data_IF_245818034900
#
_entry.id   IF_245818034900
#
_cell.length_a   1.000
_cell.length_b   1.000
_cell.length_c   1.000
_cell.angle_alpha   90.00
_cell.angle_beta   90.00
_cell.angle_gamma   90.00
#
_symmetry.space_group_name_H-M   'P 1'
#
loop_
_entity.id
_entity.type
_entity.pdbx_description
1 polymer ?
#
# COMPACT_ATOMS: atom_id res chain seq x y z
N UNK A 1 4.70 28.83 -4.99
CA UNK A 1 4.60 27.20 -4.87
C UNK A 1 3.26 27.31 -4.09
N UNK A 2 2.59 26.12 -4.01
CA UNK A 2 1.31 25.67 -3.48
C UNK A 2 1.43 25.04 -2.06
N UNK A 3 0.29 25.10 -1.64
CA UNK A 3 0.12 23.91 -0.56
C UNK A 3 0.74 22.58 -0.63
N UNK A 4 0.55 21.86 -1.68
CA UNK A 4 0.84 20.61 -2.07
C UNK A 4 2.21 20.46 -2.18
N UNK A 5 2.88 21.10 -3.52
CA UNK A 5 4.10 21.52 -3.44
C UNK A 5 5.11 21.93 -2.09
N UNK A 6 4.84 23.04 -1.35
CA UNK A 6 4.89 22.50 0.04
C UNK A 6 5.19 21.49 1.11
N UNK A 7 4.18 21.05 1.26
CA UNK A 7 4.02 19.24 1.97
C UNK A 7 4.89 18.32 0.60
N UNK A 8 4.87 18.73 -0.16
CA UNK A 8 6.37 17.61 -0.95
C UNK A 8 7.28 18.34 -0.70
N UNK A 9 7.90 19.09 -1.04
CA UNK A 9 9.50 19.95 -0.07
C UNK A 9 9.35 19.03 0.89
N UNK A 10 8.37 19.58 2.23
CA UNK A 10 8.97 19.26 3.50
C UNK A 10 9.31 17.74 3.33
N UNK A 11 7.91 16.78 2.58
CA UNK A 11 8.18 15.49 2.68
C UNK A 11 9.71 14.70 2.16
N UNK A 12 10.25 14.99 1.13
CA UNK A 12 11.19 14.70 1.02
C UNK A 12 12.41 15.82 1.74
N UNK A 13 12.26 16.88 2.36
CA UNK A 13 13.19 17.29 3.40
C UNK A 13 13.66 16.34 4.24
N UNK A 14 12.41 16.05 4.81
CA UNK A 14 12.06 15.24 6.14
C UNK A 14 12.67 13.63 5.86
N UNK A 15 12.49 13.10 4.69
CA UNK A 15 12.67 11.64 4.26
C UNK A 15 14.29 11.30 4.36
N UNK A 16 14.56 12.23 3.01
CA UNK A 16 16.16 12.36 2.77
C UNK A 16 17.11 13.00 3.94
N UNK A 17 17.06 14.05 4.61
CA UNK A 17 17.74 14.63 5.48
C UNK A 17 17.83 14.11 6.55
N UNK A 18 16.90 13.19 6.62
CA UNK A 18 16.57 12.68 8.32
C UNK A 18 16.19 13.62 9.37
N UNK A 19 15.20 14.73 8.63
CA UNK A 19 15.20 15.94 10.20
C UNK A 19 14.02 15.26 10.71
N UNK A 20 13.21 14.47 10.53
CA UNK A 20 12.57 13.72 11.85
C UNK A 20 12.24 12.16 11.10
N UNK A 21 11.25 11.45 11.80
CA UNK A 21 10.51 10.69 11.22
C UNK A 21 8.88 10.79 10.61
N UNK A 22 9.10 9.79 9.53
CA UNK A 22 7.46 9.64 8.92
C UNK A 22 6.39 10.09 10.31
N UNK A 23 5.81 9.75 11.52
CA UNK A 23 5.56 9.95 12.36
C UNK A 23 5.74 11.52 12.68
N UNK A 24 6.90 12.05 12.68
CA UNK A 24 6.91 13.61 12.83
C UNK A 24 6.44 14.03 11.56
N UNK A 25 6.81 14.01 10.28
CA UNK A 25 6.44 14.40 9.31
C UNK A 25 4.34 14.51 9.16
N UNK A 26 4.06 13.41 9.46
CA UNK A 26 2.48 13.82 9.69
C UNK A 26 2.21 14.48 10.84
N UNK A 27 2.60 15.07 12.24
CA UNK A 27 2.02 15.95 12.82
C UNK A 27 2.59 17.15 12.05
N UNK A 28 3.43 17.90 11.30
CA UNK A 28 3.89 18.29 11.27
C UNK A 28 2.66 19.29 10.03
N UNK A 29 2.48 17.80 8.95
CA UNK A 29 0.95 18.06 7.88
C UNK A 29 -0.27 18.26 8.61
N UNK A 30 -0.29 17.57 9.92
CA UNK A 30 -1.73 18.37 10.47
C UNK A 30 -1.75 20.02 11.40
N UNK A 31 -0.11 19.70 11.70
CA UNK A 31 -0.35 20.86 12.63
C UNK A 31 0.22 22.42 11.31
N UNK A 32 0.51 22.03 10.57
CA UNK A 32 1.01 23.35 9.79
C UNK A 32 -0.46 23.93 8.61
N UNK A 33 -1.15 24.98 8.87
CA UNK A 33 -1.85 25.26 7.87
C UNK A 33 -1.48 26.42 6.86
N UNK A 34 -1.19 25.28 5.45
CA UNK A 34 -0.30 25.42 4.33
C UNK A 34 -0.89 26.44 3.67
N UNK A 35 -2.31 26.71 3.53
CA UNK A 35 -2.66 27.56 2.61
C UNK A 35 -3.04 29.23 2.94
N UNK A 36 -2.36 29.54 4.01
CA UNK A 36 -1.61 30.42 5.17
C UNK A 36 -0.30 30.36 4.66
N UNK A 37 0.78 29.92 3.77
CA UNK A 37 1.96 30.00 3.94
C UNK A 37 2.25 30.31 2.28
N UNK A 38 2.48 31.74 2.45
CA UNK A 38 2.70 32.45 1.06
C UNK A 38 3.87 32.05 0.47
N UNK A 39 4.90 31.48 0.95
CA UNK A 39 6.62 31.16 0.48
C UNK A 39 7.62 30.31 0.86
N UNK A 40 8.60 30.03 0.53
CA UNK A 40 9.61 29.16 1.53
C UNK A 40 10.09 29.60 3.14
N UNK A 41 9.61 31.14 3.08
CA UNK A 41 10.17 32.03 3.95
C UNK A 41 9.70 31.47 5.48
N UNK A 42 7.90 31.81 5.22
CA UNK A 42 6.95 31.11 5.74
C UNK A 42 6.89 29.61 6.08
N UNK A 43 7.04 28.97 5.25
CA UNK A 43 7.02 27.47 5.51
C UNK A 43 8.15 27.23 6.83
N UNK A 44 9.59 27.90 6.60
CA UNK A 44 10.23 27.70 7.17
C UNK A 44 10.49 28.04 8.27
N UNK A 45 9.82 29.35 8.97
CA UNK A 45 9.24 29.62 10.19
C UNK A 45 8.09 29.14 11.15
N UNK A 46 7.17 28.92 10.20
CA UNK A 46 6.14 27.61 11.11
C UNK A 46 6.86 26.37 11.39
N UNK A 47 7.55 25.92 10.26
CA UNK A 47 8.61 24.62 10.52
C UNK A 47 9.38 24.86 12.11
N UNK A 48 9.72 26.15 12.48
CA UNK A 48 10.81 25.59 13.48
C UNK A 48 10.15 26.36 14.36
N UNK A 49 9.44 27.14 14.55
CA UNK A 49 7.92 27.32 15.44
C UNK A 49 7.58 26.15 16.14
N UNK A 50 7.21 25.27 14.99
CA UNK A 50 6.79 23.93 14.94
C UNK A 50 7.14 23.04 16.77
N UNK A 51 8.83 23.31 16.45
CA UNK A 51 9.84 22.70 16.99
C UNK A 51 9.47 21.13 16.91
N UNK A 52 9.31 20.25 16.06
CA UNK A 52 9.18 19.12 16.01
C UNK A 52 10.28 18.36 15.17
N UNK A 53 11.18 19.12 14.35
CA UNK A 53 12.42 18.38 13.80
C UNK A 53 13.45 18.49 14.38
N UNK A 54 13.99 17.45 14.14
CA UNK A 54 15.50 17.28 15.09
C UNK A 54 16.59 18.37 14.21
N UNK A 55 16.27 18.60 13.18
CA UNK A 55 17.67 19.51 12.70
C UNK A 55 16.79 20.56 11.78
N UNK A 56 17.72 21.73 11.36
CA UNK A 56 16.18 23.01 10.85
C UNK A 56 16.51 22.43 9.72
N UNK A 57 15.20 23.06 8.89
CA UNK A 57 15.03 23.22 7.17
C UNK A 57 15.83 24.82 6.70
N UNK A 58 17.33 24.25 6.70
CA UNK A 58 17.91 25.29 6.08
C UNK A 58 17.67 25.77 4.76
N UNK A 59 18.46 27.09 4.00
CA UNK A 59 18.64 27.17 2.66
C UNK A 59 18.81 26.19 1.89
N UNK A 60 19.92 25.54 2.47
CA UNK A 60 20.66 24.14 1.93
C UNK A 60 19.63 23.34 1.84
N UNK A 61 19.14 22.68 2.71
CA UNK A 61 18.60 21.49 2.68
C UNK A 61 17.47 21.53 1.65
N UNK A 62 16.58 22.98 1.92
CA UNK A 62 15.51 23.01 0.75
C UNK A 62 15.57 23.01 -0.61
N UNK A 63 16.98 23.82 -0.67
CA UNK A 63 17.52 23.84 -2.20
C UNK A 63 17.66 22.21 -3.09
N UNK A 64 18.35 21.78 -1.98
CA UNK A 64 18.70 20.05 -2.20
C UNK A 64 17.58 19.16 -2.56
N UNK A 65 16.58 19.53 -1.62
CA UNK A 65 14.92 19.19 -1.62
C UNK A 65 14.16 18.95 -3.24
N UNK A 66 14.42 20.42 -3.41
CA UNK A 66 14.12 20.80 -4.84
C UNK A 66 14.99 19.96 -5.61
N UNK A 67 15.67 20.19 -6.11
CA UNK A 67 16.87 19.31 -6.96
C UNK A 67 16.53 17.53 -6.88
N UNK A 68 16.03 16.95 -5.50
CA UNK A 68 15.34 15.72 -4.97
C UNK A 68 14.31 15.45 -5.79
N UNK A 69 13.19 16.50 -5.55
CA UNK A 69 11.71 16.86 -6.20
C UNK A 69 12.06 16.56 -7.87
N UNK A 70 13.24 17.08 -7.88
CA UNK A 70 13.15 17.43 -9.88
C UNK A 70 13.37 15.65 -10.06
N UNK A 71 14.52 15.14 -9.30
CA UNK A 71 14.97 13.80 -9.58
C UNK A 71 13.49 12.38 -9.71
N UNK A 72 13.00 12.61 -8.88
CA UNK A 72 11.30 12.16 -9.00
C UNK A 72 10.81 11.84 -10.10
N UNK A 73 10.36 13.29 -10.40
CA UNK A 73 9.67 13.78 -11.95
C UNK A 73 10.37 13.48 -13.02
N UNK A 74 11.84 13.38 -12.70
CA UNK A 74 12.40 12.73 -14.10
C UNK A 74 12.38 11.45 -14.31
N UNK A 75 12.20 10.68 -13.02
CA UNK A 75 11.75 9.12 -13.23
C UNK A 75 10.47 8.79 -13.32
N UNK A 76 9.50 10.05 -13.30
CA UNK A 76 8.34 9.65 -13.31
C UNK A 76 7.57 9.33 -12.36
N UNK A 77 8.07 9.66 -11.03
CA UNK A 77 7.66 9.40 -10.26
C UNK A 77 7.07 10.38 -9.49
N UNK A 78 5.19 10.47 -8.80
CA UNK A 78 5.09 11.77 -8.47
C UNK A 78 4.85 11.42 -6.67
N UNK A 79 4.37 12.38 -6.50
CA UNK A 79 4.70 13.03 -4.89
C UNK A 79 3.56 13.28 -4.52
N UNK A 80 2.32 12.16 -3.46
CA UNK A 80 1.19 12.85 -2.93
C UNK A 80 1.20 12.92 -1.77
N UNK A 81 0.95 13.89 -0.96
CA UNK A 81 1.03 14.35 0.29
C UNK A 81 -0.45 13.67 1.00
N UNK A 82 -0.60 13.23 2.33
CA UNK A 82 -1.67 12.85 2.84
C UNK A 82 -2.29 14.25 2.37
N UNK A 83 -3.89 14.23 2.93
CA UNK A 83 -4.33 15.27 2.79
C UNK A 83 -4.45 16.06 0.82
N UNK A 84 -3.59 15.52 0.26
CA UNK A 84 -3.80 16.21 -1.01
C UNK A 84 -4.70 15.46 -2.02
N UNK A 85 -5.14 15.98 -2.70
CA UNK A 85 -5.85 15.62 -3.76
C UNK A 85 -5.16 14.30 -4.82
N UNK A 86 -6.30 13.08 -4.70
CA UNK A 86 -5.50 11.56 -5.26
C UNK A 86 -4.94 10.73 -4.26
N UNK A 87 -4.34 11.49 -2.81
CA UNK A 87 -4.02 10.16 -1.76
C UNK A 87 -5.18 9.33 -1.61
N UNK A 88 -5.01 8.11 -1.63
CA UNK A 88 -6.01 6.98 -1.34
C UNK A 88 -6.64 7.16 -0.14
N UNK A 89 -7.78 7.63 -0.17
CA UNK A 89 -8.64 8.01 1.24
C UNK A 89 -8.59 6.70 2.42
N UNK A 90 -8.96 5.69 1.61
CA UNK A 90 -8.82 4.07 2.24
C UNK A 90 -7.55 4.20 3.16
N UNK A 91 -6.66 4.31 2.63
CA UNK A 91 -5.03 4.64 3.22
C UNK A 91 -5.01 5.67 4.16
N UNK A 92 -5.47 6.81 4.03
CA UNK A 92 -5.37 7.90 4.72
C UNK A 92 -6.01 7.51 6.36
N UNK A 93 -7.28 6.81 6.34
CA UNK A 93 -7.78 6.17 7.49
C UNK A 93 -7.22 5.12 8.42
N UNK A 94 -6.17 4.69 7.66
CA UNK A 94 -5.32 3.63 8.78
C UNK A 94 -5.11 4.29 9.94
N UNK A 95 -4.03 3.51 10.89
CA UNK A 95 -3.38 3.88 12.09
C UNK A 95 -2.76 5.02 11.94
N UNK A 96 -1.16 4.07 10.55
CA UNK A 96 -0.26 4.76 10.06
C UNK A 96 0.07 4.85 8.95
N UNK A 97 -0.89 5.92 8.49
CA UNK A 97 -0.89 6.18 6.53
C UNK A 97 0.89 6.87 6.39
N UNK A 98 1.36 6.94 4.76
CA UNK A 98 2.30 6.86 4.64
C UNK A 98 2.25 8.62 4.40
N UNK A 99 2.97 9.36 5.15
CA UNK A 99 2.92 11.34 4.98
C UNK A 99 3.11 11.61 3.57
N UNK A 100 3.80 10.87 2.81
CA UNK A 100 4.09 11.01 1.43
C UNK A 100 3.86 9.62 0.93
N UNK A 101 3.10 9.87 -0.36
CA UNK A 101 2.75 8.14 -1.29
C UNK A 101 3.66 8.63 -2.52
N UNK A 102 4.48 7.97 -2.55
CA UNK A 102 5.49 7.77 -3.80
C UNK A 102 4.76 7.25 -4.83
N UNK A 103 4.40 7.19 -6.24
CA UNK A 103 3.51 6.83 -7.27
C UNK A 103 4.01 6.76 -8.77
N UNK A 104 4.87 5.39 -9.11
CA UNK A 104 4.86 5.27 -10.55
C UNK A 104 3.95 4.89 -11.78
N UNK A 105 3.30 4.97 -12.45
CA UNK A 105 2.44 4.83 -13.13
C UNK A 105 1.16 5.59 -13.33
N UNK A 106 0.37 4.81 -13.77
CA UNK A 106 -1.12 5.50 -13.93
C UNK A 106 -1.48 5.91 -12.42
N UNK A 107 -1.51 7.51 -12.10
CA UNK A 107 -2.49 7.61 -11.25
C UNK A 107 -3.84 7.75 -10.66
N UNK A 108 -4.73 7.55 -11.94
CA UNK A 108 -6.15 7.14 -11.69
C UNK A 108 -6.16 5.74 -11.58
N UNK A 109 -5.53 5.27 -11.26
CA UNK A 109 -5.77 3.90 -10.59
C UNK A 109 -6.27 3.92 -9.31
N UNK A 110 -5.78 4.89 -8.79
CA UNK A 110 -5.87 5.46 -7.17
C UNK A 110 -7.09 5.83 -6.66
N UNK A 111 -7.92 6.22 -8.06
CA UNK A 111 -9.45 6.24 -7.54
C UNK A 111 -10.39 5.32 -7.25
N UNK A 112 -9.45 4.10 -8.34
CA UNK A 112 -10.48 3.10 -8.30
C UNK A 112 -10.01 2.32 -6.75
N UNK A 113 -9.66 2.68 -5.89
CA UNK A 113 -9.34 2.18 -4.57
C UNK A 113 -10.29 2.27 -3.53
N UNK A 114 -10.98 1.56 -2.55
CA UNK A 114 -9.98 0.30 -2.33
C UNK A 114 -9.83 -1.25 -3.27
N UNK A 115 -9.13 -1.59 -3.47
CA UNK A 115 -8.52 -2.87 -4.33
C UNK A 115 -8.80 -3.97 -3.64
N UNK A 116 -8.11 -5.35 -4.06
CA UNK A 116 -8.13 -6.20 -2.92
C UNK A 116 -6.66 -6.95 -2.54
N UNK A 117 -6.09 -6.85 -1.53
CA UNK A 117 -4.83 -7.33 -1.51
C UNK A 117 -4.91 -8.80 -1.65
N UNK A 118 -3.80 -9.69 -2.71
CA UNK A 118 -3.44 -11.13 -2.81
C UNK A 118 -1.75 -11.22 -2.33
N UNK A 119 -2.09 -11.70 -1.33
CA UNK A 119 0.14 -12.18 -0.52
C UNK A 119 -0.15 -13.66 -0.20
N UNK A 120 0.89 -14.04 -0.19
CA UNK A 120 1.38 -15.20 0.83
C UNK A 120 2.62 -15.67 0.55
N UNK A 121 2.67 -17.13 0.51
CA UNK A 121 4.28 -17.33 0.24
C UNK A 121 5.26 -17.19 -0.64
N UNK A 122 6.43 -17.18 -0.09
CA UNK A 122 7.08 -16.35 -1.53
C UNK A 122 7.97 -18.19 -1.81
N UNK A 123 7.75 -19.54 -1.08
CA UNK A 123 7.43 -20.34 -1.57
C UNK A 123 6.21 -21.42 -1.46
N UNK A 124 5.48 -20.89 -2.72
CA UNK A 124 4.12 -21.27 -2.68
C UNK A 124 4.28 -22.73 -3.50
N UNK A 125 3.34 -23.39 -3.04
CA UNK A 125 2.95 -24.91 -3.97
C UNK A 125 2.48 -24.23 -5.80
N UNK A 126 2.71 -25.62 -6.42
CA UNK A 126 1.98 -26.00 -7.77
C UNK A 126 0.64 -25.75 -7.70
N UNK A 127 -0.31 -25.89 -6.44
CA UNK A 127 -1.81 -25.72 -6.15
C UNK A 127 -1.99 -24.62 -5.70
N UNK A 128 -1.10 -24.18 -4.87
CA UNK A 128 -1.23 -22.61 -4.10
C UNK A 128 -1.08 -21.46 -5.52
N UNK A 129 -0.54 -21.46 -6.27
CA UNK A 129 -0.01 -21.09 -7.52
C UNK A 129 -1.34 -20.83 -8.49
N UNK A 130 -1.70 -21.87 -8.62
CA UNK A 130 -3.21 -22.28 -9.12
C UNK A 130 -4.34 -21.70 -8.69
N UNK A 131 -4.26 -21.55 -7.23
CA UNK A 131 -5.55 -21.16 -6.70
C UNK A 131 -5.40 -19.78 -6.97
N UNK A 132 -4.14 -19.20 -6.24
CA UNK A 132 -3.82 -18.01 -6.12
C UNK A 132 -4.39 -16.88 -7.58
N UNK A 133 -4.11 -17.70 -8.68
CA UNK A 133 -4.49 -17.62 -10.44
C UNK A 133 -5.75 -17.18 -10.37
N UNK A 134 -6.59 -18.06 -10.28
CA UNK A 134 -8.09 -18.65 -10.24
C UNK A 134 -8.68 -17.73 -9.11
N UNK A 135 -8.73 -17.47 -7.83
CA UNK A 135 -8.44 -16.09 -7.48
C UNK A 135 -8.67 -14.87 -7.63
N UNK A 136 -7.56 -14.64 -8.08
CA UNK A 136 -7.25 -13.19 -8.26
C UNK A 136 -7.78 -12.93 -10.18
N UNK A 137 -7.48 -13.61 -11.10
CA UNK A 137 -8.76 -13.49 -12.42
C UNK A 137 -9.98 -12.95 -12.03
N UNK A 138 -10.45 -13.95 -10.77
CA UNK A 138 -12.27 -14.12 -10.02
C UNK A 138 -12.40 -12.17 -9.91
N UNK A 139 -11.29 -12.33 -8.93
CA UNK A 139 -11.59 -10.15 -8.09
C UNK A 139 -11.37 -9.17 -8.77
N UNK A 140 -10.30 -9.56 -10.29
CA UNK A 140 -10.27 -8.56 -11.24
C UNK A 140 -11.34 -8.72 -12.01
N UNK A 141 -11.81 -9.30 -12.39
CA UNK A 141 -13.54 -10.02 -13.09
C UNK A 141 -14.47 -9.29 -12.38
N UNK A 142 -14.66 -8.92 -11.23
CA UNK A 142 -15.14 -8.18 -10.48
C UNK A 142 -14.86 -6.91 -10.28
N UNK A 143 -14.32 -6.26 -11.28
CA UNK A 143 -13.56 -4.74 -11.04
C UNK A 143 -12.63 -4.48 -9.75
N UNK A 144 -12.14 -5.54 -9.15
CA UNK A 144 -11.27 -5.19 -8.04
C UNK A 144 -9.64 -4.70 -8.74
N UNK A 145 -9.33 -3.59 -8.62
CA UNK A 145 -7.38 -3.73 -8.46
C UNK A 145 -6.88 -4.57 -7.36
N UNK A 146 -6.03 -5.41 -7.98
CA UNK A 146 -5.02 -6.03 -7.01
C UNK A 146 -4.68 -5.43 -7.10
N UNK A 147 -3.79 -5.25 -5.13
CA UNK A 147 -2.74 -5.11 -4.60
C UNK A 147 -1.63 -6.12 -4.40
N UNK A 148 -0.47 -5.80 -4.44
CA UNK A 148 0.58 -6.98 -4.12
C UNK A 148 1.67 -6.22 -3.62
N UNK A 149 2.97 -7.20 -3.73
CA UNK A 149 4.00 -6.56 -2.71
C UNK A 149 4.78 -6.74 -4.15
N UNK A 150 5.21 -7.29 -5.30
CA UNK A 150 6.18 -8.05 -6.60
C UNK A 150 6.88 -8.99 -5.75
N UNK A 151 6.97 -9.72 -4.54
CA UNK A 151 7.63 -10.86 -4.27
C UNK A 151 7.86 -12.04 -4.98
N UNK A 152 8.04 -12.59 -4.94
CA UNK A 152 8.33 -14.11 -5.59
C UNK A 152 7.28 -14.82 -4.90
N UNK A 153 6.82 -15.59 -5.87
CA UNK A 153 5.94 -16.22 -5.45
C UNK A 153 4.35 -16.26 -5.24
N UNK A 154 3.38 -16.11 -4.10
CA UNK A 154 2.13 -15.56 -4.48
C UNK A 154 1.57 -14.07 -5.05
N UNK A 155 2.57 -13.15 -4.73
CA UNK A 155 2.63 -12.02 -5.05
C UNK A 155 2.64 -11.23 -6.68
N UNK A 156 3.95 -12.21 -7.83
CA UNK A 156 3.72 -12.23 -8.43
C UNK A 156 3.10 -13.02 -9.00
N UNK A 157 2.32 -13.83 -8.98
CA UNK A 157 1.29 -15.24 -9.84
C UNK A 157 -0.07 -13.61 -9.16
N UNK A 158 -0.09 -13.13 -8.42
CA UNK A 158 -1.37 -12.73 -8.19
C UNK A 158 -1.55 -11.18 -9.20
N UNK A 159 -0.17 -10.65 -9.29
CA UNK A 159 0.13 -9.85 -10.54
C UNK A 159 -0.04 -9.99 -12.23
N UNK A 160 0.55 -11.19 -12.05
CA UNK A 160 0.26 -12.20 -13.42
C UNK A 160 -1.24 -12.51 -14.05
N UNK A 161 -1.97 -12.79 -12.94
CA UNK A 161 -3.19 -13.17 -13.38
C UNK A 161 -4.10 -12.11 -13.06
N UNK A 162 -3.80 -10.98 -12.71
CA UNK A 162 -4.59 -9.62 -12.93
C UNK A 162 -4.64 -9.10 -14.75
N UNK A 163 -3.06 -8.88 -14.75
CA UNK A 163 -2.71 -8.43 -16.17
C UNK A 163 -3.57 -9.63 -17.15
N UNK A 164 -3.71 -10.73 -16.86
CA UNK A 164 -3.98 -11.69 -17.92
C UNK A 164 -5.36 -11.78 -17.94
N UNK A 165 -6.06 -11.47 -16.74
CA UNK A 165 -7.22 -11.14 -17.10
C UNK A 165 -7.74 -9.42 -17.06
N UNK A 166 -7.03 -8.78 -18.04
CA UNK A 166 -7.13 -7.40 -18.20
C UNK A 166 -7.45 -6.52 -17.18
N UNK A 167 -7.25 -6.74 -15.90
CA UNK A 167 -7.73 -5.99 -14.49
C UNK A 167 -6.47 -5.33 -14.48
N UNK A 168 -6.50 -4.03 -13.38
CA UNK A 168 -5.67 -3.35 -13.09
C UNK A 168 -4.92 -4.15 -11.63
N UNK A 169 -2.98 -3.48 -11.70
CA UNK A 169 -2.51 -4.22 -10.40
C UNK A 169 -1.93 -3.23 -9.60
N UNK A 170 -1.71 -2.94 -8.47
CA UNK A 170 -0.51 -2.02 -7.79
C UNK A 170 0.47 -2.74 -7.20
N UNK A 171 1.35 -2.42 -7.83
CA UNK A 171 2.43 -3.22 -6.54
C UNK A 171 2.97 -2.36 -5.69
N UNK A 172 3.23 -2.64 -4.70
CA UNK A 172 3.74 -2.15 -3.25
C UNK A 172 5.20 -2.11 -2.41
N UNK A 173 5.84 -1.22 -2.77
CA UNK A 173 7.46 -1.80 -2.83
C UNK A 173 7.74 -0.94 -1.79
N UNK A 174 8.93 -1.81 -0.91
CA UNK A 174 9.81 -1.34 0.35
C UNK A 174 10.88 -0.54 0.17
N UNK A 175 11.16 -0.20 -1.07
CA UNK A 175 12.14 0.85 -1.61
C UNK A 175 11.90 2.01 -2.31
N UNK A 176 12.30 2.71 -2.92
CA UNK A 176 12.45 3.58 -3.95
C UNK A 176 11.68 3.03 -5.27
N UNK A 177 11.42 3.88 -5.99
CA UNK A 177 10.54 3.66 -7.12
C UNK A 177 11.39 3.64 -8.69
N UNK A 178 12.49 3.62 -8.68
CA UNK A 178 13.74 3.49 -9.34
C UNK A 178 13.88 2.26 -10.14
N UNK A 179 13.68 1.39 -9.89
CA UNK A 179 13.82 -0.31 -10.05
C UNK A 179 12.75 -0.92 -9.32
N UNK A 180 12.00 -2.12 -10.20
CA UNK A 180 11.75 -2.86 -9.14
C UNK A 180 12.04 -4.08 -8.72
N UNK A 181 11.77 -4.38 -7.05
CA UNK A 181 12.50 -5.25 -6.90
C UNK A 181 11.70 -6.67 -6.26
N UNK A 182 12.09 -7.84 -6.27
CA UNK A 182 13.22 -8.26 -6.60
C UNK A 182 13.83 -8.34 -8.08
N UNK A 183 15.07 -8.92 -8.60
CA UNK A 183 15.61 -8.62 -9.97
C UNK A 183 14.46 -9.62 -10.92
N UNK A 184 14.24 -10.68 -10.08
CA UNK A 184 13.23 -11.87 -11.09
C UNK A 184 11.97 -11.10 -11.62
N UNK A 185 11.37 -10.57 -10.68
CA UNK A 185 10.20 -9.56 -10.92
C UNK A 185 10.67 -8.81 -11.69
N UNK A 186 11.25 -8.06 -12.09
CA UNK A 186 11.84 -6.99 -12.59
C UNK A 186 10.94 -6.63 -13.73
N UNK A 187 11.14 -7.41 -14.99
CA UNK A 187 9.97 -7.61 -15.67
C UNK A 187 8.72 -7.37 -15.38
N UNK A 188 8.12 -8.44 -14.87
CA UNK A 188 6.26 -8.28 -14.31
C UNK A 188 6.49 -6.97 -13.26
N UNK A 189 6.99 -6.10 -12.95
CA UNK A 189 7.12 -5.07 -12.80
C UNK A 189 6.97 -4.14 -13.90
N UNK A 190 7.81 -4.16 -14.59
CA UNK A 190 7.59 -3.05 -15.80
C UNK A 190 6.33 -3.49 -16.44
N UNK A 191 5.84 -4.61 -16.97
CA UNK A 191 4.66 -5.16 -17.49
C UNK A 191 3.46 -4.63 -16.79
N UNK A 192 2.93 -4.62 -15.27
CA UNK A 192 2.16 -3.90 -14.41
C UNK A 192 1.95 -2.07 -14.93
N UNK A 193 3.61 -1.44 -15.00
CA UNK A 193 3.18 0.21 -15.49
C UNK A 193 2.78 -0.16 -17.00
N UNK A 194 3.09 -0.48 -18.26
CA UNK A 194 2.73 -1.02 -19.49
C UNK A 194 1.21 -1.26 -19.57
N UNK A 195 0.90 -1.91 -18.84
CA UNK A 195 -0.73 -2.29 -18.79
C UNK A 195 -1.74 -1.57 -17.65
N UNK A 196 -1.39 0.13 -17.91
CA UNK A 196 -1.50 0.79 -16.81
C UNK A 196 -1.95 0.45 -15.24
N UNK A 197 -1.54 -0.13 -14.61
CA UNK A 197 -0.94 -0.45 -13.19
C UNK A 197 -0.02 0.94 -12.45
N UNK A 198 0.57 0.73 -11.46
CA UNK A 198 1.31 1.46 -10.85
C UNK A 198 2.01 0.72 -9.68
N UNK A 199 2.83 1.47 -9.39
CA UNK A 199 4.37 1.24 -8.64
C UNK A 199 3.94 2.22 -7.72
N UNK A 200 3.91 1.85 -5.94
CA UNK A 200 3.84 2.49 -5.06
C UNK A 200 4.69 2.50 -4.21
N UNK A 201 5.25 2.98 -3.10
CA UNK A 201 6.15 2.99 -1.85
C UNK A 201 5.72 4.45 -0.71
N UNK A 202 6.36 4.20 0.43
CA UNK A 202 6.43 5.47 0.80
C UNK A 202 7.81 6.24 1.25
N UNK A 203 8.81 5.66 0.16
CA UNK A 203 10.04 5.72 0.32
C UNK A 203 10.81 6.45 -1.06
N UNK A 204 11.61 7.71 -0.42
CA UNK A 204 12.32 8.44 -1.58
C UNK A 204 12.87 7.17 -2.64
N UNK A 205 13.39 7.83 -3.26
CA UNK A 205 14.45 7.60 -4.72
C UNK A 205 16.05 7.03 -3.44
N UNK A 206 16.64 6.32 -4.21
CA UNK A 206 18.18 6.21 -3.36
C UNK A 206 18.06 5.72 -1.87
N UNK A 207 17.05 5.12 -1.11
CA UNK A 207 17.00 5.30 0.05
C UNK A 207 17.33 4.15 0.23
N UNK A 208 18.55 3.23 1.25
CA UNK A 208 19.12 1.94 1.29
C UNK A 208 17.37 1.24 1.91
N UNK A 209 17.13 0.49 1.57
CA UNK A 209 16.38 -0.83 1.92
C UNK A 209 16.90 -1.55 3.31
N UNK A 210 15.82 -1.29 4.20
CA UNK A 210 15.95 -2.18 5.39
C UNK A 210 14.83 -3.29 5.77
N UNK A 211 15.28 -4.42 6.50
CA UNK A 211 14.53 -5.41 6.52
C UNK A 211 13.28 -5.23 7.24
N UNK A 212 13.00 -4.59 7.68
CA UNK A 212 11.76 -4.19 8.35
C UNK A 212 10.92 -3.16 7.63
N UNK A 213 11.56 -2.46 6.42
CA UNK A 213 10.29 -1.79 5.39
C UNK A 213 9.65 -2.69 4.95
N UNK A 214 9.58 -4.19 4.24
CA UNK A 214 9.11 -5.21 4.13
C UNK A 214 7.92 -5.55 4.89
N UNK A 215 8.03 -5.62 5.86
CA UNK A 215 7.10 -5.61 7.03
C UNK A 215 6.36 -4.49 7.09
N UNK A 216 6.85 -3.62 7.15
CA UNK A 216 5.99 -2.06 7.47
C UNK A 216 5.20 -1.53 6.13
N UNK A 217 5.58 -1.94 4.59
CA UNK A 217 4.93 -2.31 3.36
C UNK A 217 3.62 -3.06 3.61
N UNK A 218 3.29 -3.93 4.49
CA UNK A 218 2.01 -4.89 4.25
C UNK A 218 1.08 -3.69 4.75
N UNK A 219 1.34 -2.59 5.67
CA UNK A 219 0.32 -2.16 6.32
C UNK A 219 -0.61 -0.93 4.93
N UNK A 220 0.22 -0.79 3.89
CA UNK A 220 0.26 -0.19 2.93
C UNK A 220 -0.94 -1.03 2.33
N UNK A 221 -0.33 -2.03 1.76
CA UNK A 221 -1.73 -2.93 0.83
C UNK A 221 -2.36 -3.13 1.51
N UNK A 222 -2.60 -3.30 2.90
CA UNK A 222 -3.90 -3.33 3.88
C UNK A 222 -4.99 -1.93 3.64
N UNK A 223 -3.92 -1.13 3.77
CA UNK A 223 -4.76 0.17 3.73
C UNK A 223 -5.21 0.66 2.27
N UNK A 224 -4.56 0.24 1.26
CA UNK A 224 -5.16 0.60 -0.45
C UNK A 224 -6.31 -0.80 -0.35
N UNK A 225 -6.45 -1.58 0.16
CA UNK A 225 -7.26 -2.60 -0.12
C UNK A 225 -8.45 -2.77 1.01
N UNK A 226 -9.78 -3.27 0.36
CA UNK A 226 -11.21 -3.48 1.08
C UNK A 226 -10.60 -4.93 1.85
N UNK A 227 -9.73 -5.71 1.69
CA UNK A 227 -9.86 -6.75 2.54
C UNK A 227 -8.59 -7.42 1.67
N UNK A 228 -7.78 -8.36 2.15
CA UNK A 228 -6.62 -9.69 2.20
C UNK A 228 -7.29 -10.73 1.81
N UNK A 229 -6.24 -10.76 0.93
CA UNK A 229 -6.45 -12.70 0.61
C UNK A 229 -5.02 -13.32 0.78
N UNK A 230 -5.21 -14.62 1.79
CA UNK A 230 -3.78 -15.18 2.17
C UNK A 230 -3.79 -16.38 1.60
N UNK A 231 -3.19 -16.42 0.64
CA UNK A 231 -2.55 -17.89 -0.12
C UNK A 231 -1.35 -18.50 0.72
N UNK A 232 -1.42 -19.70 1.03
CA UNK A 232 -0.11 -20.40 1.74
C UNK A 232 0.59 -19.55 2.78
N UNK A 233 0.96 -20.14 4.13
CA UNK A 233 1.87 -19.12 4.86
C UNK A 233 2.14 -20.20 6.17
N UNK A 234 3.08 -20.22 6.21
CA UNK A 234 3.64 -20.65 7.97
C UNK A 234 3.75 -20.07 8.76
N UNK A 235 3.58 -20.44 9.96
CA UNK A 235 3.31 -19.17 11.83
C UNK A 235 4.90 -18.84 11.56
N UNK A 236 4.94 -17.57 12.11
CA UNK A 236 5.81 -16.36 12.33
C UNK A 236 6.58 -15.37 10.12
N UNK A 237 5.60 -16.48 9.57
CA UNK A 237 5.71 -15.64 8.30
C UNK A 237 5.53 -14.70 8.01
N UNK A 238 6.08 -13.57 7.14
CA UNK A 238 5.95 -11.82 6.61
C UNK A 238 4.32 -11.89 6.44
N UNK A 239 3.54 -13.12 5.57
CA UNK A 239 2.20 -13.04 5.67
C UNK A 239 1.22 -12.99 6.65
N UNK A 240 1.60 -13.77 8.03
CA UNK A 240 0.95 -13.16 9.18
C UNK A 240 0.95 -11.80 9.51
N UNK A 241 2.60 -10.99 9.58
CA UNK A 241 1.90 -9.78 9.68
C UNK A 241 0.73 -9.12 8.92
N UNK A 242 0.56 -9.62 7.51
CA UNK A 242 -0.40 -8.63 7.18
C UNK A 242 -1.55 -9.09 7.87
N UNK A 243 -1.85 -10.36 8.55
CA UNK A 243 -3.27 -10.54 9.20
C UNK A 243 -3.12 -9.23 10.06
N UNK A 244 -2.09 -9.32 10.71
CA UNK A 244 -2.06 -8.42 12.12
C UNK A 244 -2.81 -7.24 12.00
N UNK A 245 -2.19 -6.52 10.49
CA UNK A 245 -2.68 -5.38 9.66
C UNK A 245 -4.01 -5.39 9.54
N UNK A 246 -4.78 -6.65 8.50
CA UNK A 246 -6.04 -6.52 8.58
C UNK A 246 -6.81 -6.73 9.79
N UNK A 247 -6.36 -6.79 10.70
CA UNK A 247 -7.16 -6.31 12.23
C UNK A 247 -6.87 -5.53 12.73
N UNK A 248 -5.99 -4.92 13.10
CA UNK A 248 -5.89 -3.10 13.33
C UNK A 248 -7.11 -2.67 12.29
N UNK A 249 -6.54 -2.50 10.86
CA UNK A 249 -7.33 -1.53 10.03
C UNK A 249 -8.67 -2.27 10.31
N UNK A 250 -9.22 -3.20 10.56
CA UNK A 250 -10.62 -3.65 10.44
C UNK A 250 -10.87 -3.94 9.30
N UNK A 251 -10.02 -4.88 8.27
CA UNK A 251 -10.63 -5.32 6.85
C UNK A 251 -10.51 -6.73 7.22
N UNK A 252 -11.60 -7.10 6.43
CA UNK A 252 -11.68 -9.01 6.27
C UNK A 252 -10.31 -8.90 5.89
N UNK A 253 -10.37 -10.43 5.84
CA UNK A 253 -9.28 -10.80 5.48
C UNK A 253 -9.85 -12.53 5.00
N UNK A 254 -9.18 -13.43 3.97
CA UNK A 254 -9.73 -14.90 3.78
C UNK A 254 -8.47 -15.12 3.58
N UNK A 255 -8.60 -16.59 3.56
CA UNK A 255 -7.05 -17.34 4.09
C UNK A 255 -7.66 -18.87 3.42
N UNK A 256 -6.74 -19.47 2.51
CA UNK A 256 -6.69 -20.64 2.02
C UNK A 256 -6.40 -21.82 2.49
N UNK A 257 -7.52 -22.24 3.01
CA UNK A 257 -7.00 -23.61 3.62
C UNK A 257 -8.18 -24.92 2.93
N UNK A 258 -7.35 -25.83 3.30
CA UNK A 258 -7.69 -27.22 2.51
C UNK A 258 -9.31 -27.61 2.58
N UNK A 259 -9.89 -27.93 1.29
CA UNK A 259 -11.28 -28.28 1.85
C UNK A 259 -11.41 -29.90 2.54
N UNK A 260 -10.33 -30.17 2.66
CA UNK A 260 -10.61 -31.47 3.45
C UNK A 260 -9.28 -31.65 4.97
N UNK A 261 -9.14 -31.99 5.95
CA UNK A 261 -8.00 -32.32 6.81
C UNK A 261 -6.96 -32.86 6.46
N UNK A 262 -6.93 -33.89 5.64
CA UNK A 262 -6.01 -34.33 5.00
C UNK A 262 -5.34 -33.79 4.23
N UNK A 263 -5.37 -32.28 3.88
CA UNK A 263 -4.99 -31.41 2.83
C UNK A 263 -4.10 -32.21 1.86
N UNK A 264 -5.19 -32.64 0.82
CA UNK A 264 -4.22 -33.41 -0.42
C UNK A 264 -3.83 -32.69 -1.60
N UNK A 265 -4.05 -31.07 -1.57
CA UNK A 265 -3.53 -30.20 -2.17
C UNK A 265 -1.74 -29.55 -1.63
N UNK A 266 -1.63 -30.63 -0.50
CA UNK A 266 -0.46 -30.54 0.25
C UNK A 266 -0.01 -28.94 0.31
N UNK A 267 -0.99 -28.08 0.50
CA UNK A 267 -0.55 -26.81 0.44
C UNK A 267 -0.31 -26.17 2.15
N UNK A 268 1.22 -25.36 2.35
CA UNK A 268 1.59 -24.68 3.22
C UNK A 268 0.51 -23.87 3.53
N UNK A 269 -0.64 -24.51 4.68
CA UNK A 269 -1.42 -23.78 5.41
C UNK A 269 -1.41 -23.77 6.86
N UNK A 270 -0.33 -23.97 7.42
CA UNK A 270 -0.15 -23.72 9.42
C UNK A 270 -0.71 -22.88 9.49
N UNK A 271 -0.33 -21.21 8.90
CA UNK A 271 -0.33 -20.09 9.10
C UNK A 271 -2.23 -19.68 8.69
N UNK A 272 -2.29 -20.24 7.41
CA UNK A 272 -3.75 -19.49 7.04
C UNK A 272 -5.07 -20.45 8.03
N UNK A 273 -4.91 -21.67 8.39
CA UNK A 273 -5.29 -22.58 9.55
C UNK A 273 -5.70 -21.95 10.89
N UNK A 274 -4.40 -21.53 11.26
CA UNK A 274 -4.36 -20.94 12.39
C UNK A 274 -5.25 -19.57 12.28
N UNK A 275 -5.48 -18.88 11.47
CA UNK A 275 -6.12 -17.77 10.88
C UNK A 275 -7.89 -18.01 11.31
N UNK A 276 -7.77 -18.98 10.50
CA UNK A 276 -9.29 -19.26 10.15
C UNK A 276 -9.63 -20.00 11.72
N UNK A 277 -9.16 -20.66 12.57
CA UNK A 277 -9.29 -21.37 13.80
C UNK A 277 -9.64 -20.30 14.87
N UNK A 278 -8.52 -19.31 14.81
CA UNK A 278 -8.96 -18.27 15.23
C UNK A 278 -9.65 -17.27 15.48
N UNK A 279 -10.70 -17.48 14.43
CA UNK A 279 -11.71 -16.69 13.96
C UNK A 279 -11.05 -15.64 13.44
N UNK A 280 -9.75 -15.15 12.99
CA UNK A 280 -9.32 -13.55 12.64
C UNK A 280 -9.44 -13.51 10.87
N UNK A 281 -9.97 -14.81 10.25
CA UNK A 281 -10.14 -14.90 8.75
C UNK A 281 -11.09 -15.76 8.53
N UNK A 282 -11.65 -15.27 7.43
CA UNK A 282 -13.24 -16.52 6.67
C UNK A 282 -12.12 -17.04 5.85
N UNK A 283 -13.03 -18.76 5.67
CA UNK A 283 -11.49 -19.61 5.33
C UNK A 283 -12.03 -19.68 3.58
N UNK A 284 -11.48 -19.66 2.74
CA UNK A 284 -11.59 -20.05 1.26
C UNK A 284 -10.75 -21.44 0.84
N UNK A 285 -11.58 -22.72 0.90
CA UNK A 285 -11.75 -23.76 -0.23
C UNK A 285 -11.94 -24.18 -1.12
N UNK A 286 -12.97 -23.29 -1.91
CA UNK A 286 -12.93 -24.03 -2.80
C UNK A 286 -13.53 -22.53 -3.65
N UNK A 287 -14.29 -22.91 -5.08
CA UNK A 287 -14.61 -22.32 -5.63
C UNK A 287 -16.39 -21.66 -5.71
N UNK A 288 -16.74 -22.59 -4.75
CA UNK A 288 -17.68 -22.24 -4.34
C UNK A 288 -17.79 -20.74 -3.04
N UNK A 289 -16.72 -20.67 -2.59
CA UNK A 289 -16.39 -19.64 -1.94
C UNK A 289 -16.70 -18.22 -2.59
N UNK A 290 -16.20 -17.91 -3.61
CA UNK A 290 -15.95 -16.70 -4.64
C UNK A 290 -16.82 -16.04 -4.03
N UNK A 291 -18.04 -16.35 -4.68
CA UNK A 291 -19.66 -15.30 -4.35
C UNK A 291 -19.55 -14.58 -3.16
N UNK A 292 -19.13 -15.81 -2.02
CA UNK A 292 -19.77 -14.83 -0.77
C UNK A 292 -18.29 -13.77 -0.65
N UNK A 293 -16.93 -14.66 -0.91
CA UNK A 293 -15.48 -13.72 -0.89
C UNK A 293 -16.00 -12.72 -1.62
N UNK A 294 -16.52 -12.62 -2.48
CA UNK A 294 -16.77 -10.90 -3.88
C UNK A 294 -17.58 -10.16 -2.91
N UNK A 295 -18.65 -10.41 -1.86
CA UNK A 295 -19.81 -9.90 -1.65
C UNK A 295 -19.74 -9.64 -0.55
N UNK A 296 -18.28 -10.05 -0.04
CA UNK A 296 -17.57 -9.38 1.40
C UNK A 296 -16.79 -8.51 1.07
N UNK A 297 -16.28 -8.44 0.09
CA UNK A 297 -14.92 -7.29 -0.57
C UNK A 297 -15.52 -5.76 -1.71
N UNK A 298 -17.07 -6.30 -1.63
CA UNK A 298 -18.02 -5.19 -2.15
C UNK A 298 -18.34 -4.11 -1.22
N UNK A 299 -19.30 -5.14 0.06
CA UNK A 299 -19.64 -4.88 1.18
C UNK A 299 -18.85 -3.85 2.68
N UNK A 300 -17.18 -4.09 2.28
CA UNK A 300 -15.81 -3.76 2.57
C UNK A 300 -15.95 -2.45 2.11
N UNK A 301 -15.79 -2.27 0.82
CA UNK A 301 -15.38 -1.62 -0.16
C UNK A 301 -16.55 -0.39 -0.14
N UNK A 302 -17.79 -0.45 -0.24
CA UNK A 302 -18.83 0.36 0.02
C UNK A 302 -19.13 0.92 1.76
N UNK A 303 -18.46 0.42 2.29
CA UNK A 303 -17.85 0.86 4.10
C UNK A 303 -17.19 1.73 4.52
N UNK A 304 -16.01 1.60 3.61
CA UNK A 304 -15.35 2.54 3.90
C UNK A 304 -15.31 3.64 2.40
N UNK A 305 -15.99 3.67 1.68
CA UNK A 305 -16.57 4.73 0.86
C UNK A 305 -17.23 5.82 1.89
N UNK A 306 -18.42 4.78 2.45
CA UNK A 306 -19.60 5.55 3.45
C UNK A 306 -18.74 6.68 4.59
N UNK A 307 -18.10 5.72 5.01
CA UNK A 307 -17.48 6.36 6.16
C UNK A 307 -16.00 7.60 5.84
N UNK A 308 -15.74 7.69 4.92
CA UNK A 308 -15.47 8.88 4.02
C UNK A 308 -16.41 9.74 3.65
N UNK A 309 -17.33 9.45 3.13
CA UNK A 309 -18.12 10.34 2.72
C UNK A 309 -18.58 11.24 4.39
N UNK A 310 -19.10 10.59 5.21
CA UNK A 310 -19.15 10.94 6.97
C UNK A 310 -18.21 11.76 6.79
N UNK A 311 -17.06 11.82 7.03
CA UNK A 311 -15.89 12.77 7.53
C UNK A 311 -15.75 13.68 6.74
N UNK A 312 -16.22 13.72 5.36
CA UNK A 312 -16.14 14.73 4.78
C UNK A 312 -16.98 15.86 5.19
N UNK A 313 -18.39 15.54 5.54
CA UNK A 313 -19.62 16.47 5.95
C UNK A 313 -19.26 16.72 7.42
N UNK A 314 -18.36 16.06 8.06
CA UNK A 314 -17.79 16.65 9.56
C UNK A 314 -16.72 16.53 10.24
N UNK A 315 -15.34 17.33 9.28
CA UNK A 315 -14.35 17.36 9.90
C UNK A 315 -14.04 17.14 11.17
N UNK A 316 -14.75 18.00 12.00
CA UNK A 316 -14.44 17.93 13.44
C UNK A 316 -14.66 17.23 14.89
N UNK A 317 -15.21 15.94 14.05
CA UNK A 317 -15.92 14.93 15.17
C UNK A 317 -14.55 13.98 15.33
N UNK A 318 -13.36 13.71 14.90
CA UNK A 318 -13.19 12.43 15.44
C UNK A 318 -11.23 12.85 15.68
#
# INVERSE_FOLDING_TARGET
MNSGEMKQLLGVAVQVYKLGSDATLLKLIDYLDFDQLHDLQDLKEAVEQSRLLRAPLTNKVVSESQDELFRHKQLGISLIPIGETGYPKSLAMTENPPAILYVRGNLHILEQLPGVAVVGSREVSSNGLEITKRITSQLSKAGFVIVSGLAIGVDAMAHRAALQSKGLTIAVLAHGLEEAKPKQNARLGHEILENGGAWISEYPIDRRVLKQSFVQRNRIQVGLSAGSILVEASLGSGTMTQAEFCVQAKRPMYAVVPHRPDNPLQLNCEGTQHLVDSGQAFPLRTKEDYDALIDVMMRSKSKIDKVEFFRQLKPQLF
#
